data_IF_805081797399
#
_entry.id   IF_805081797399
#
_cell.length_a   1.000
_cell.length_b   1.000
_cell.length_c   1.000
_cell.angle_alpha   90.00
_cell.angle_beta   90.00
_cell.angle_gamma   90.00
#
_symmetry.space_group_name_H-M   'P 1'
#
loop_
_entity.id
_entity.type
_entity.pdbx_description
1 polymer ?
#
# COMPACT_ATOMS: atom_id res chain seq x y z
N UNK A 1 -8.02 12.63 -9.74
CA UNK A 1 -7.50 12.80 -8.70
C UNK A 1 -6.65 13.58 -7.99
N UNK A 2 -7.23 13.79 -6.53
CA UNK A 2 -6.97 15.05 -6.18
C UNK A 2 -5.52 15.27 -5.70
N UNK A 3 -4.94 16.05 -5.79
CA UNK A 3 -3.40 16.17 -5.56
C UNK A 3 -3.20 16.77 -3.94
N UNK A 4 -1.97 15.72 -3.40
CA UNK A 4 -1.74 15.85 -2.08
C UNK A 4 -1.14 17.75 -1.63
N UNK A 5 -0.63 18.07 -0.45
CA UNK A 5 -0.43 19.01 0.21
C UNK A 5 1.01 19.16 -0.64
N UNK A 6 1.00 20.51 -0.67
CA UNK A 6 2.53 21.09 -1.18
C UNK A 6 3.42 20.61 -0.47
N UNK A 7 4.73 20.27 -0.47
CA UNK A 7 5.66 19.89 0.22
C UNK A 7 5.50 18.14 0.78
N UNK A 8 4.59 17.37 0.52
CA UNK A 8 4.43 16.21 1.11
C UNK A 8 5.93 15.57 0.66
N UNK A 9 6.23 14.69 1.66
CA UNK A 9 7.21 13.64 1.51
C UNK A 9 6.79 12.47 1.14
N UNK A 10 7.52 11.18 0.38
CA UNK A 10 6.97 9.84 -0.23
C UNK A 10 8.12 9.11 1.05
N UNK A 11 7.33 8.08 0.95
CA UNK A 11 8.32 6.70 1.36
C UNK A 11 7.31 5.47 1.03
N UNK A 12 8.36 4.24 1.42
CA UNK A 12 7.55 3.01 1.33
C UNK A 12 8.61 2.43 -0.34
N UNK A 13 8.23 1.86 -1.34
CA UNK A 13 7.72 1.37 -2.23
C UNK A 13 8.96 0.46 -2.71
N UNK A 14 8.79 -0.55 -1.28
CA UNK A 14 9.62 -2.11 -0.77
C UNK A 14 11.16 -2.23 -0.85
N UNK A 15 11.54 -3.18 -1.04
CA UNK A 15 12.79 -3.01 -1.17
C UNK A 15 13.65 -2.51 -2.64
N UNK A 16 14.36 -1.31 -1.84
CA UNK A 16 14.76 -0.57 -3.12
C UNK A 16 16.03 0.33 -2.75
N UNK A 17 16.88 0.15 -3.89
CA UNK A 17 18.73 0.84 -3.00
C UNK A 17 18.26 2.63 -2.86
N UNK A 18 19.30 2.80 -2.05
CA UNK A 18 19.20 4.45 -2.39
C UNK A 18 18.59 4.73 -0.89
N UNK A 19 18.65 6.44 -0.74
CA UNK A 19 17.91 7.19 0.57
C UNK A 19 16.70 6.36 0.62
N UNK A 20 16.31 6.75 1.84
CA UNK A 20 14.72 6.36 2.81
C UNK A 20 13.30 7.07 1.75
N UNK A 21 13.74 8.03 1.46
CA UNK A 21 12.63 9.58 0.72
C UNK A 21 12.73 8.83 -0.63
N UNK A 22 11.44 8.72 -1.06
CA UNK A 22 11.11 8.41 -2.69
C UNK A 22 10.47 9.47 -3.20
N UNK A 23 10.53 10.85 -2.69
CA UNK A 23 10.05 12.07 -3.39
C UNK A 23 10.92 12.35 -4.63
N UNK A 24 10.03 12.31 -5.79
CA UNK A 24 11.45 12.95 -7.35
C UNK A 24 11.80 11.55 -7.43
N UNK A 25 11.38 10.41 -7.06
CA UNK A 25 11.73 8.69 -7.71
C UNK A 25 10.89 8.33 -8.53
N UNK A 26 11.38 7.39 -9.33
CA UNK A 26 10.16 6.12 -10.28
C UNK A 26 10.75 4.75 -9.85
N UNK A 27 10.36 4.25 -9.46
CA UNK A 27 10.41 2.96 -8.76
C UNK A 27 9.53 1.92 -8.89
N UNK A 28 10.02 0.56 -9.56
CA UNK A 28 9.65 -0.33 -11.20
C UNK A 28 9.13 -1.87 -10.03
N UNK A 29 8.16 -2.12 -9.26
CA UNK A 29 7.75 -3.30 -8.41
C UNK A 29 8.23 -4.56 -8.88
N UNK A 30 9.13 -4.84 -9.70
CA UNK A 30 9.24 -6.23 -10.40
C UNK A 30 10.43 -7.07 -9.78
N UNK A 31 10.48 -8.01 -8.91
CA UNK A 31 11.46 -8.66 -8.44
C UNK A 31 12.57 -8.99 -9.96
N UNK A 32 13.40 -8.68 -9.52
CA UNK A 32 14.40 -8.62 -10.37
C UNK A 32 15.47 -10.02 -9.68
N UNK A 33 16.36 -10.85 -10.32
CA UNK A 33 17.37 -11.17 -9.56
C UNK A 33 18.59 -10.48 -10.04
N UNK A 34 19.16 -9.90 -8.40
CA UNK A 34 20.40 -8.64 -8.61
C UNK A 34 21.54 -8.83 -7.67
N UNK A 35 22.04 -9.91 -8.53
CA UNK A 35 23.12 -10.42 -8.17
C UNK A 35 24.20 -9.41 -8.48
N UNK A 36 24.91 -8.60 -7.36
CA UNK A 36 25.86 -7.63 -7.72
C UNK A 36 25.11 -6.14 -7.64
N UNK A 37 24.35 -5.67 -6.60
CA UNK A 37 23.50 -4.73 -6.57
C UNK A 37 24.96 -2.93 -6.76
N UNK A 38 24.05 -2.45 -6.96
CA UNK A 38 24.61 -0.78 -6.46
C UNK A 38 23.54 -0.09 -6.05
N UNK A 39 24.06 1.22 -5.69
CA UNK A 39 23.30 2.53 -5.53
C UNK A 39 21.84 2.78 -6.37
N UNK A 40 22.30 2.03 -7.94
CA UNK A 40 21.13 2.82 -8.81
C UNK A 40 19.61 1.95 -9.10
N UNK A 41 20.15 0.72 -8.78
CA UNK A 41 19.06 -0.40 -9.00
C UNK A 41 17.43 -0.12 -7.65
N UNK A 42 16.85 0.06 -8.85
CA UNK A 42 15.71 0.78 -8.82
C UNK A 42 14.67 -0.41 -8.27
N UNK A 43 14.77 -1.91 -8.27
CA UNK A 43 14.17 -2.97 -7.96
C UNK A 43 15.31 -3.94 -7.45
N UNK A 44 14.54 -5.07 -6.49
CA UNK A 44 15.14 -5.78 -5.37
C UNK A 44 14.30 -7.13 -5.47
N UNK A 45 14.48 -7.77 -4.51
CA UNK A 45 13.54 -8.85 -4.29
C UNK A 45 12.42 -8.87 -3.79
N UNK A 46 11.87 -7.88 -3.09
CA UNK A 46 10.78 -7.74 -3.08
C UNK A 46 9.53 -6.44 -3.63
N UNK A 47 8.82 -6.55 -3.90
CA UNK A 47 7.96 -5.37 -4.44
C UNK A 47 6.99 -5.32 -3.78
N UNK A 48 6.74 -4.18 -3.23
CA UNK A 48 5.30 -3.80 -2.32
C UNK A 48 4.97 -2.66 -3.19
N UNK A 49 3.76 -1.96 -3.78
CA UNK A 49 3.53 -1.76 -4.66
C UNK A 49 2.25 -0.63 -3.56
N UNK A 50 3.60 -0.25 -2.35
CA UNK A 50 3.23 0.64 -0.96
C UNK A 50 3.50 2.27 -1.69
N UNK A 51 2.99 3.26 -0.69
CA UNK A 51 3.42 4.59 -0.49
C UNK A 51 2.92 5.22 0.49
N UNK A 52 3.54 5.84 1.31
CA UNK A 52 3.32 6.24 2.47
C UNK A 52 3.61 7.99 2.48
N UNK A 53 2.58 8.77 2.37
CA UNK A 53 2.53 10.14 2.06
C UNK A 53 2.97 10.52 3.56
N UNK A 54 4.10 11.51 4.00
CA UNK A 54 4.16 12.02 5.05
C UNK A 54 3.70 14.10 4.23
N UNK A 55 2.49 14.46 4.97
CA UNK A 55 2.15 15.95 4.86
C UNK A 55 3.24 16.44 5.59
N UNK A 56 3.39 18.09 4.99
CA UNK A 56 4.14 18.92 6.32
C UNK A 56 3.86 19.46 7.30
N UNK A 57 2.31 18.96 7.67
CA UNK A 57 2.46 19.19 9.33
C UNK A 57 2.21 18.00 10.19
N UNK A 58 2.64 16.58 9.63
CA UNK A 58 3.15 15.50 10.01
C UNK A 58 1.85 14.71 10.02
N UNK A 59 0.90 14.85 9.29
CA UNK A 59 -0.48 14.08 8.96
C UNK A 59 -0.09 12.86 8.02
N UNK A 60 -0.20 11.97 7.98
CA UNK A 60 0.26 11.04 6.82
C UNK A 60 -1.20 10.04 6.00
N UNK A 61 -0.93 9.46 4.84
CA UNK A 61 -1.44 8.90 3.98
C UNK A 61 -1.24 7.70 3.77
N UNK A 62 -1.13 6.71 3.61
CA UNK A 62 -0.96 5.24 3.40
C UNK A 62 -1.97 5.46 1.87
N UNK A 63 -1.13 4.73 0.89
CA UNK A 63 -1.69 3.83 -0.26
C UNK A 63 -0.88 2.86 -1.24
N UNK A 64 -1.85 1.57 -1.13
CA UNK A 64 -1.77 0.67 -1.82
C UNK A 64 -2.45 0.54 -2.91
N UNK A 65 -1.27 0.08 -4.43
CA UNK A 65 -2.02 -0.49 -5.09
C UNK A 65 -2.13 -2.06 -5.05
N UNK A 66 -3.23 -2.41 -5.27
CA UNK A 66 -3.55 -3.80 -4.46
C UNK A 66 -3.05 -5.11 -6.41
N UNK A 67 -1.98 -5.05 -6.28
CA UNK A 67 -1.94 -6.10 -7.63
C UNK A 67 -0.53 -7.02 -7.75
N UNK A 68 -0.56 -8.04 -8.02
CA UNK A 68 0.38 -8.88 -8.35
C UNK A 68 0.90 -8.81 -9.62
N UNK A 69 0.66 -7.80 -9.96
CA UNK A 69 1.51 -7.75 -11.91
C UNK A 69 2.76 -6.63 -11.01
N UNK A 70 3.12 -6.49 -12.15
CA UNK A 70 4.54 -5.65 -12.73
C UNK A 70 3.89 -4.41 -12.62
N UNK A 71 4.05 -3.31 -11.14
CA UNK A 71 3.46 -1.87 -11.00
C UNK A 71 4.95 -0.91 -10.91
N UNK A 72 4.51 -0.05 -11.80
CA UNK A 72 5.32 1.43 -11.83
C UNK A 72 4.80 2.29 -10.41
N UNK A 73 5.86 3.22 -9.89
CA UNK A 73 5.19 3.86 -8.53
C UNK A 73 6.25 5.16 -9.30
N UNK A 74 5.67 6.11 -10.02
CA UNK A 74 5.73 7.47 -10.26
C UNK A 74 5.49 8.38 -9.37
N UNK A 75 7.02 9.11 -8.35
CA UNK A 75 6.56 9.87 -7.40
C UNK A 75 7.66 11.51 -7.95
N UNK A 76 7.70 11.58 -9.21
CA UNK A 76 8.43 12.54 -9.50
C UNK A 76 7.35 13.96 -9.69
N UNK A 77 6.49 13.84 -10.15
CA UNK A 77 5.60 15.01 -10.11
C UNK A 77 4.97 15.53 -8.17
N UNK A 78 5.51 16.36 -7.83
CA UNK A 78 4.98 16.89 -6.74
C UNK A 78 3.42 17.26 -6.43
N UNK A 79 3.43 16.23 -5.36
CA UNK A 79 1.84 16.03 -4.56
C UNK A 79 1.05 14.77 -5.14
N UNK A 80 1.83 14.66 -6.16
CA UNK A 80 0.98 13.28 -6.85
C UNK A 80 1.55 11.73 -6.63
N UNK A 81 0.98 10.86 -6.38
CA UNK A 81 0.73 9.12 -6.15
C UNK A 81 0.89 8.71 -7.85
N UNK A 82 1.45 8.44 -8.62
CA UNK A 82 0.94 7.14 -9.73
C UNK A 82 1.42 5.92 -10.09
N UNK A 83 0.43 5.35 -9.59
CA UNK A 83 0.56 3.93 -10.02
C UNK A 83 0.46 3.54 -11.28
N UNK A 84 1.09 2.67 -12.12
CA UNK A 84 0.55 2.30 -13.50
C UNK A 84 1.12 0.94 -13.56
N UNK A 85 -0.02 0.36 -14.15
CA UNK A 85 0.22 -1.17 -14.36
C UNK A 85 -0.34 -1.47 -15.41
N UNK A 86 -0.47 -3.03 -16.69
CA UNK A 86 -0.99 -3.01 -17.81
C UNK A 86 -2.23 -3.65 -17.28
N UNK A 87 -2.70 -4.00 -16.29
CA UNK A 87 -4.36 -4.36 -15.68
C UNK A 87 -4.67 -3.13 -14.77
N UNK A 88 -6.18 -3.49 -14.93
CA UNK A 88 -6.81 -2.80 -13.55
C UNK A 88 -6.84 -3.08 -12.41
N UNK A 89 -6.33 -2.25 -11.22
CA UNK A 89 -5.90 -2.74 -10.00
C UNK A 89 -7.50 -1.69 -9.00
N UNK A 90 -7.47 -2.45 -7.64
CA UNK A 90 -7.46 -1.37 -6.80
C UNK A 90 -6.64 -0.64 -6.05
N UNK A 91 -7.37 0.54 -5.34
CA UNK A 91 -6.14 1.57 -4.91
C UNK A 91 -7.24 1.28 -3.25
N UNK A 92 -6.33 1.22 -2.09
CA UNK A 92 -6.88 0.76 -1.11
C UNK A 92 -5.77 2.47 -0.36
N UNK A 93 -6.48 3.43 0.05
CA UNK A 93 -6.02 4.10 1.34
C UNK A 93 -6.37 4.28 2.64
N UNK A 94 -5.38 4.69 3.47
CA UNK A 94 -4.94 4.58 4.65
C UNK A 94 -5.14 5.69 5.52
N UNK A 95 -5.85 6.47 5.98
CA UNK A 95 -6.17 7.72 6.07
C UNK A 95 -6.81 8.89 5.55
N UNK A 96 -6.91 9.84 5.93
CA UNK A 96 -5.37 10.37 6.50
C UNK A 96 -5.52 10.40 7.80
N UNK A 97 -4.50 10.07 8.49
CA UNK A 97 -3.92 10.25 10.35
C UNK A 97 -3.31 11.23 10.96
N UNK A 98 -3.24 11.40 11.51
CA UNK A 98 -2.47 12.86 12.47
C UNK A 98 -0.68 12.05 12.45
N UNK A 99 -0.81 10.63 12.29
CA UNK A 99 0.53 10.48 12.62
C UNK A 99 0.95 9.41 11.14
N UNK A 100 2.46 9.24 10.89
CA UNK A 100 2.83 7.84 10.05
C UNK A 100 2.62 6.76 10.88
N UNK A 101 3.03 7.05 12.20
CA UNK A 101 2.74 5.54 12.58
C UNK A 101 1.06 5.14 12.72
N UNK A 102 0.31 5.66 12.84
CA UNK A 102 -1.18 5.17 12.52
C UNK A 102 -1.27 4.73 11.45
N UNK A 103 -0.86 5.24 9.89
CA UNK A 103 -0.59 4.35 9.10
C UNK A 103 -0.22 3.14 8.72
N UNK A 104 0.35 2.94 9.54
CA UNK A 104 1.30 1.52 9.25
C UNK A 104 1.02 0.55 10.74
N UNK A 105 -0.06 1.24 11.49
CA UNK A 105 -0.88 0.34 12.50
C UNK A 105 -1.68 -0.20 11.32
N UNK A 106 -2.35 1.01 10.49
CA UNK A 106 -3.55 0.85 10.10
C UNK A 106 -3.58 -0.51 8.71
N UNK A 107 -1.95 -0.55 8.74
CA UNK A 107 -2.23 -1.14 7.23
C UNK A 107 -1.22 -2.65 7.94
N UNK A 108 -0.96 -2.85 9.19
CA UNK A 108 -0.78 -4.02 9.65
C UNK A 108 -2.19 -5.09 9.92
N UNK A 109 -2.93 -3.76 10.45
CA UNK A 109 -4.24 -4.31 10.51
C UNK A 109 -4.79 -5.26 9.26
N UNK A 110 -4.22 -5.05 8.30
CA UNK A 110 -5.09 -5.00 7.03
C UNK A 110 -4.49 -6.23 6.27
N UNK A 111 -2.95 -6.07 6.33
CA UNK A 111 -2.40 -7.43 6.03
C UNK A 111 -2.40 -8.16 7.22
N UNK A 112 -2.64 -8.78 8.33
CA UNK A 112 -2.66 -9.45 9.25
C UNK A 112 -4.17 -9.95 9.18
N UNK A 113 -5.45 -9.38 8.99
CA UNK A 113 -6.23 -10.04 8.67
C UNK A 113 -6.53 -10.59 7.49
N UNK A 114 -5.30 -11.15 6.62
CA UNK A 114 -5.62 -12.04 5.43
C UNK A 114 -5.24 -13.31 5.84
N UNK A 115 -3.97 -13.28 7.37
CA UNK A 115 -3.78 -14.48 7.71
C UNK A 115 -4.75 -15.40 8.31
N UNK A 116 -6.00 -14.57 9.03
CA UNK A 116 -6.94 -15.04 9.82
C UNK A 116 -8.06 -15.97 8.92
N UNK A 117 -8.06 -15.27 7.81
CA UNK A 117 -8.69 -16.18 6.61
C UNK A 117 -8.16 -17.44 5.92
N UNK A 118 -6.66 -17.13 6.30
CA UNK A 118 -5.82 -18.63 5.56
C UNK A 118 -6.27 -19.03 6.44
N UNK A 119 -6.24 -19.49 8.00
CA UNK A 119 -6.74 -20.51 8.55
C UNK A 119 -7.71 -21.02 8.91
N UNK A 120 -9.06 -20.29 8.00
CA UNK A 120 -10.21 -20.78 8.14
C UNK A 120 -10.37 -22.18 6.80
N UNK A 121 -8.79 -22.49 5.89
CA UNK A 121 -9.19 -23.38 4.69
C UNK A 121 -8.25 -24.99 5.05
N UNK A 122 -8.40 -25.16 6.43
CA UNK A 122 -8.18 -26.33 7.24
C UNK A 122 -9.10 -27.21 7.81
N UNK A 123 -9.99 -28.26 6.60
CA UNK A 123 -10.88 -28.95 6.70
C UNK A 123 -12.13 -28.62 7.71
N UNK A 124 -13.38 -28.31 7.33
CA UNK A 124 -14.82 -28.59 8.21
C UNK A 124 -15.16 -28.78 7.49
N UNK A 125 -15.43 -30.40 7.22
CA UNK A 125 -16.53 -30.98 6.64
C UNK A 125 -17.83 -30.62 7.00
N UNK A 126 -18.65 -29.25 6.68
CA UNK A 126 -20.14 -29.14 6.75
C UNK A 126 -21.30 -29.53 5.88
N UNK A 127 -21.79 -30.58 6.72
CA UNK A 127 -23.30 -30.88 6.09
C UNK A 127 -23.99 -30.02 6.63
N UNK A 128 -24.65 -29.46 5.77
CA UNK A 128 -25.78 -28.44 6.02
C UNK A 128 -25.41 -27.14 5.02
N UNK A 129 -27.31 -26.62 5.10
CA UNK A 129 -26.91 -25.66 3.76
C UNK A 129 -26.57 -24.24 3.96
N UNK A 130 -25.96 -23.58 2.91
CA UNK A 130 -25.51 -21.94 2.67
C UNK A 130 -26.12 -21.28 3.35
N UNK A 131 -25.76 -19.99 3.99
CA UNK A 131 -26.06 -19.18 4.17
C UNK A 131 -25.17 -18.25 3.44
N UNK A 132 -24.87 -17.41 2.99
CA UNK A 132 -24.50 -16.43 2.47
C UNK A 132 -24.80 -14.80 3.07
N UNK A 133 -23.88 -14.22 3.95
CA UNK A 133 -23.30 -12.80 4.16
C UNK A 133 -22.55 -12.76 5.05
N UNK A 134 -21.59 -12.13 4.88
CA UNK A 134 -20.14 -10.78 5.48
C UNK A 134 -20.55 -9.57 4.71
N UNK A 135 -21.48 -8.82 5.25
CA UNK A 135 -21.71 -7.50 4.76
C UNK A 135 -20.46 -6.40 5.43
N UNK A 136 -20.02 -6.20 4.51
CA UNK A 136 -19.50 -4.75 5.01
C UNK A 136 -20.56 -3.84 5.84
N UNK A 137 -20.21 -3.47 6.47
CA UNK A 137 -21.24 -2.55 7.60
C UNK A 137 -19.77 -1.52 8.02
N UNK A 138 -19.94 -0.57 6.88
CA UNK A 138 -19.42 0.69 7.41
C UNK A 138 -20.56 0.78 8.15
N UNK A 139 -20.10 1.67 9.62
CA UNK A 139 -21.24 2.48 10.13
C UNK A 139 -20.35 3.64 10.39
N UNK A 140 -21.08 4.94 10.45
CA UNK A 140 -20.85 6.76 10.34
C UNK A 140 -20.76 6.84 11.56
N UNK A 141 -20.07 8.19 11.66
CA UNK A 141 -19.80 8.88 13.28
C UNK A 141 -20.97 10.54 12.61
N UNK A 142 -21.59 10.25 13.54
CA UNK A 142 -22.30 11.72 13.61
C UNK A 142 -22.84 11.68 15.39
N UNK A 143 -22.54 12.95 15.93
CA UNK A 143 -23.31 13.95 17.47
C UNK A 143 -24.11 12.90 17.94
N UNK A 144 -24.34 13.60 19.53
CA UNK A 144 -23.76 14.62 19.97
C UNK A 144 -23.44 14.37 21.17
#
# INVERSE_FOLDING_TARGET
MSELPRGTSFYGTGEVSGKLERTGKRVFTWNTDAYGYGSGTTSLYQSHPWVLAVFPRGEALGVLADTTRRCEIDLREESTIKFVASQSYPVITFGPFQSPTDVLVSLSRAVDLWEDKVKIFGSVTLGGPIICQTALRLRPQVDM
#
